data_IF_524030108902
#
_entry.id   IF_524030108902
#
_cell.length_a   1.000
_cell.length_b   1.000
_cell.length_c   1.000
_cell.angle_alpha   90.00
_cell.angle_beta   90.00
_cell.angle_gamma   90.00
#
_symmetry.space_group_name_H-M   'P 1'
#
loop_
_entity.id
_entity.type
_entity.pdbx_description
1 polymer ?
#
# COMPACT_ATOMS: atom_id res chain seq x y z
N UNK A 1 -16.36 3.89 1.97
CA UNK A 1 -17.34 2.99 1.53
C UNK A 1 -17.45 2.13 0.58
N UNK A 2 -16.67 2.67 -0.37
CA UNK A 2 -16.63 1.40 -1.88
C UNK A 2 -15.22 0.31 -0.94
N UNK A 3 -14.68 0.58 -0.28
CA UNK A 3 -13.96 -0.73 0.28
C UNK A 3 -14.73 -1.56 1.15
N UNK A 4 -15.63 -1.12 1.92
CA UNK A 4 -16.37 -1.64 2.58
C UNK A 4 -17.50 -2.68 2.13
N UNK A 5 -18.16 -1.98 1.03
CA UNK A 5 -18.94 -3.10 0.11
C UNK A 5 -18.55 -3.79 -0.92
N UNK A 6 -17.23 -3.60 -1.63
CA UNK A 6 -16.57 -4.49 -2.78
C UNK A 6 -16.04 -5.58 -1.97
N UNK A 7 -15.83 -5.59 -0.60
CA UNK A 7 -15.42 -6.93 0.09
C UNK A 7 -16.67 -8.01 0.27
N UNK A 8 -18.06 -7.32 0.25
CA UNK A 8 -18.93 -8.09 0.62
C UNK A 8 -19.94 -9.07 -0.56
N UNK A 9 -19.68 -7.89 -1.63
CA UNK A 9 -19.81 -8.18 -3.26
C UNK A 9 -18.73 -9.67 -3.87
N UNK A 10 -17.52 -9.26 -3.28
CA UNK A 10 -16.61 -10.48 -3.83
C UNK A 10 -16.68 -11.65 -2.78
N UNK A 11 -17.01 -12.04 -1.54
CA UNK A 11 -17.42 -12.88 -0.96
C UNK A 11 -18.73 -13.20 -1.25
N UNK A 12 -19.63 -12.21 -1.56
CA UNK A 12 -21.23 -13.16 -2.22
C UNK A 12 -21.00 -13.70 -3.15
N UNK A 13 -20.38 -13.40 -4.09
CA UNK A 13 -19.58 -13.91 -5.47
C UNK A 13 -18.80 -15.14 -5.57
N UNK A 14 -17.90 -15.36 -4.09
CA UNK A 14 -17.38 -16.67 -3.94
C UNK A 14 -17.98 -17.88 -3.44
N UNK A 15 -18.85 -17.43 -2.85
CA UNK A 15 -19.68 -18.13 -2.04
C UNK A 15 -20.70 -18.88 -3.04
N UNK A 16 -21.41 -17.56 -3.77
CA UNK A 16 -22.36 -18.40 -5.17
C UNK A 16 -21.00 -19.06 -5.77
N UNK A 17 -20.25 -19.27 -6.18
CA UNK A 17 -18.80 -19.64 -7.35
C UNK A 17 -19.07 -21.31 -6.58
N UNK A 18 -19.23 -20.98 -5.43
CA UNK A 18 -19.05 -22.41 -4.37
C UNK A 18 -19.88 -23.50 -4.35
N UNK A 19 -21.58 -22.67 -3.92
CA UNK A 19 -22.23 -23.39 -4.10
C UNK A 19 -22.47 -23.77 -5.02
N UNK A 20 -22.95 -23.30 -6.41
CA UNK A 20 -22.68 -23.54 -7.56
C UNK A 20 -22.32 -24.86 -8.09
N UNK A 21 -20.65 -24.85 -7.78
CA UNK A 21 -19.87 -26.00 -8.07
C UNK A 21 -20.42 -27.33 -7.54
N UNK A 22 -20.99 -27.26 -5.93
CA UNK A 22 -21.16 -28.47 -5.57
C UNK A 22 -22.64 -28.62 -5.61
N UNK A 23 -23.39 -27.53 -6.13
CA UNK A 23 -24.69 -28.28 -7.32
C UNK A 23 -24.63 -28.96 -7.94
N UNK A 24 -23.31 -28.24 -8.80
CA UNK A 24 -23.00 -29.12 -10.04
C UNK A 24 -22.63 -30.77 -10.01
N UNK A 25 -21.67 -30.83 -8.78
CA UNK A 25 -21.45 -32.19 -8.47
C UNK A 25 -22.36 -33.37 -8.08
N UNK A 26 -22.97 -32.44 -7.76
CA UNK A 26 -24.40 -33.07 -6.94
C UNK A 26 -25.18 -33.55 -8.27
N UNK A 27 -25.56 -32.67 -9.21
CA UNK A 27 -26.10 -32.82 -10.47
C UNK A 27 -25.13 -34.30 -11.11
N UNK A 28 -23.77 -34.22 -11.49
CA UNK A 28 -23.09 -35.32 -11.79
C UNK A 28 -23.08 -36.10 -11.03
N UNK A 29 -22.91 -37.02 -9.80
CA UNK A 29 -23.39 -38.00 -9.55
C UNK A 29 -24.81 -38.25 -9.58
N UNK A 30 -26.00 -38.11 -9.66
CA UNK A 30 -26.95 -38.37 -10.42
C UNK A 30 -27.18 -39.24 -12.03
N UNK A 31 -26.25 -38.91 -12.20
CA UNK A 31 -25.87 -39.17 -13.88
C UNK A 31 -25.35 -40.59 -13.32
N UNK A 32 -24.05 -40.77 -12.87
CA UNK A 32 -23.37 -41.63 -12.45
C UNK A 32 -22.20 -40.81 -11.46
N UNK A 33 -22.08 -42.42 -10.80
CA UNK A 33 -20.86 -41.97 -9.61
C UNK A 33 -19.47 -41.67 -10.64
N UNK A 34 -19.08 -41.97 -11.69
CA UNK A 34 -17.78 -41.69 -12.53
C UNK A 34 -18.16 -40.24 -12.76
N UNK A 35 -18.92 -39.74 -13.26
CA UNK A 35 -18.86 -38.56 -13.18
C UNK A 35 -18.90 -37.54 -12.15
N UNK A 36 -19.84 -37.82 -11.24
CA UNK A 36 -19.33 -36.99 -9.75
C UNK A 36 -17.56 -37.20 -9.05
N UNK A 37 -17.53 -38.28 -9.33
CA UNK A 37 -16.09 -38.77 -8.73
C UNK A 37 -14.91 -37.64 -9.95
N UNK A 38 -15.47 -37.58 -11.03
CA UNK A 38 -14.32 -37.25 -11.97
C UNK A 38 -14.61 -35.65 -11.69
N UNK A 39 -15.71 -35.17 -11.81
CA UNK A 39 -16.24 -33.77 -11.23
C UNK A 39 -15.09 -33.17 -10.44
N UNK A 40 -15.37 -34.34 -8.98
CA UNK A 40 -14.49 -33.83 -7.28
C UNK A 40 -13.25 -33.81 -7.47
N UNK A 41 -12.49 -35.20 -8.57
CA UNK A 41 -11.10 -35.28 -8.33
C UNK A 41 -10.12 -34.43 -9.48
N UNK A 42 -10.97 -34.06 -10.52
CA UNK A 42 -10.23 -33.03 -11.97
C UNK A 42 -11.27 -32.21 -11.97
N UNK A 43 -11.52 -31.24 -11.49
CA UNK A 43 -11.91 -29.74 -11.68
C UNK A 43 -12.23 -29.62 -13.57
N UNK A 44 -11.68 -29.91 -14.69
CA UNK A 44 -12.06 -29.30 -15.58
C UNK A 44 -13.28 -30.36 -16.26
N UNK A 45 -13.16 -31.46 -15.45
CA UNK A 45 -14.40 -32.74 -15.76
C UNK A 45 -15.48 -31.72 -15.68
N UNK A 46 -15.55 -30.68 -14.57
CA UNK A 46 -16.75 -30.03 -14.76
C UNK A 46 -16.98 -29.43 -15.83
N UNK A 47 -16.43 -29.12 -16.94
CA UNK A 47 -16.48 -28.36 -18.17
C UNK A 47 -17.31 -29.43 -18.54
N UNK A 48 -16.81 -30.67 -18.97
CA UNK A 48 -16.47 -31.62 -20.05
C UNK A 48 -18.31 -32.54 -19.42
N UNK A 49 -18.58 -32.50 -18.54
CA UNK A 49 -20.28 -32.81 -18.31
C UNK A 49 -20.81 -32.05 -18.35
N UNK A 50 -20.70 -30.72 -18.47
CA UNK A 50 -21.40 -29.69 -18.59
C UNK A 50 -21.60 -29.80 -19.69
N UNK A 51 -20.49 -29.60 -21.02
CA UNK A 51 -20.95 -29.91 -22.40
C UNK A 51 -22.01 -30.76 -22.83
N UNK A 52 -21.71 -32.36 -22.31
CA UNK A 52 -22.51 -33.25 -22.63
C UNK A 52 -23.57 -33.79 -21.63
N UNK A 53 -23.74 -32.81 -20.77
CA UNK A 53 -25.57 -32.94 -20.10
C UNK A 53 -25.82 -31.66 -19.88
N UNK A 54 -25.80 -30.64 -21.00
CA UNK A 54 -26.11 -29.44 -21.05
C UNK A 54 -27.34 -29.12 -20.23
N UNK A 55 -28.31 -29.85 -20.41
CA UNK A 55 -29.82 -29.69 -19.82
C UNK A 55 -29.85 -29.29 -18.18
N UNK A 56 -28.81 -30.41 -17.68
CA UNK A 56 -29.02 -30.71 -16.49
C UNK A 56 -28.37 -29.36 -15.83
N UNK A 57 -27.03 -29.15 -16.39
CA UNK A 57 -25.83 -29.01 -16.43
C UNK A 57 -26.47 -26.94 -16.15
N UNK A 58 -27.52 -26.67 -17.13
CA UNK A 58 -27.19 -24.92 -17.20
C UNK A 58 -27.56 -23.92 -16.36
N UNK A 59 -28.30 -24.30 -15.11
CA UNK A 59 -28.73 -23.69 -14.23
C UNK A 59 -27.62 -23.69 -13.08
N UNK A 60 -26.64 -24.68 -12.85
CA UNK A 60 -25.56 -24.70 -11.77
C UNK A 60 -24.36 -23.91 -12.55
N UNK A 61 -24.34 -24.45 -13.76
CA UNK A 61 -23.46 -23.14 -14.27
C UNK A 61 -23.09 -21.63 -14.61
N UNK A 62 -24.72 -21.50 -15.26
CA UNK A 62 -24.93 -19.73 -14.78
C UNK A 62 -24.74 -19.60 -13.63
N UNK A 63 -25.29 -19.93 -12.60
CA UNK A 63 -25.01 -19.46 -11.44
C UNK A 63 -23.26 -19.47 -10.98
N UNK A 64 -22.40 -20.18 -11.01
CA UNK A 64 -20.93 -20.27 -11.75
C UNK A 64 -20.38 -19.21 -12.01
N UNK A 65 -20.74 -19.41 -12.98
CA UNK A 65 -20.54 -17.57 -14.11
C UNK A 65 -20.56 -16.38 -13.80
N UNK A 66 -22.02 -16.47 -12.93
CA UNK A 66 -22.04 -14.97 -12.43
C UNK A 66 -21.06 -15.12 -11.34
N UNK A 67 -21.35 -15.98 -10.60
CA UNK A 67 -20.59 -16.02 -9.07
C UNK A 67 -18.99 -15.40 -9.22
N UNK A 68 -17.99 -15.91 -10.21
CA UNK A 68 -17.22 -15.73 -11.03
C UNK A 68 -16.76 -14.47 -11.30
N UNK A 69 -17.37 -13.72 -12.18
CA UNK A 69 -17.84 -12.73 -12.38
C UNK A 69 -18.16 -11.51 -11.80
N UNK A 70 -19.25 -11.71 -10.92
CA UNK A 70 -19.19 -11.06 -9.43
C UNK A 70 -17.51 -10.28 -8.77
N UNK A 71 -17.00 -11.99 -8.39
CA UNK A 71 -15.61 -11.90 -7.81
C UNK A 71 -14.35 -10.68 -8.85
N UNK A 72 -14.12 -11.73 -9.70
CA UNK A 72 -13.09 -10.94 -10.49
C UNK A 72 -13.93 -9.41 -11.19
N UNK A 73 -15.08 -9.42 -11.17
CA UNK A 73 -15.45 -8.23 -12.02
C UNK A 73 -14.96 -7.08 -10.50
N UNK A 74 -15.41 -7.46 -9.00
CA UNK A 74 -14.99 -6.73 -8.16
C UNK A 74 -13.46 -6.61 -7.95
N UNK A 75 -12.76 -7.65 -8.31
CA UNK A 75 -11.33 -7.24 -7.96
C UNK A 75 -10.41 -6.09 -9.43
N UNK A 76 -11.18 -6.74 -10.17
CA UNK A 76 -10.79 -5.49 -11.94
C UNK A 76 -11.43 -3.91 -11.01
N UNK A 77 -12.35 -4.06 -10.89
CA UNK A 77 -13.13 -2.50 -10.71
C UNK A 77 -12.31 -1.51 -9.63
N UNK A 78 -11.83 -3.04 -8.33
CA UNK A 78 -11.09 -2.21 -7.34
C UNK A 78 -9.65 -1.90 -8.11
N UNK A 79 -9.56 -2.88 -8.43
CA UNK A 79 -7.92 -2.21 -9.26
C UNK A 79 -7.94 -1.06 -10.67
N UNK A 80 -9.04 -1.16 -10.93
CA UNK A 80 -9.20 0.04 -12.01
C UNK A 80 -9.77 1.86 -11.16
N UNK A 81 -10.34 1.37 -9.88
CA UNK A 81 -10.61 2.83 -9.20
C UNK A 81 -10.10 2.90 -8.01
N UNK A 82 -9.03 2.07 -7.63
CA UNK A 82 -7.74 2.27 -6.95
C UNK A 82 -6.90 2.76 -7.89
N UNK A 83 -6.27 2.28 -8.94
CA UNK A 83 -5.44 2.67 -9.88
C UNK A 83 -6.08 4.22 -10.65
N UNK A 84 -7.44 4.35 -10.51
CA UNK A 84 -7.24 6.27 -11.12
C UNK A 84 -7.86 7.14 -10.15
N UNK A 85 -8.08 6.52 -8.93
CA UNK A 85 -8.05 7.67 -7.62
C UNK A 85 -6.83 7.69 -7.40
N UNK A 86 -6.23 8.57 -8.95
CA UNK A 86 -4.59 9.63 -8.35
C UNK A 86 -5.54 10.21 -7.53
N UNK A 87 -5.11 10.19 -6.04
CA UNK A 87 -5.45 11.69 -4.73
C UNK A 87 -4.34 12.41 -5.36
N UNK A 88 -4.55 13.32 -6.07
CA UNK A 88 -3.07 14.35 -6.57
C UNK A 88 -3.08 15.23 -5.49
N UNK A 89 -1.97 16.05 -5.65
CA UNK A 89 -1.17 16.94 -4.50
C UNK A 89 -2.79 17.74 -3.34
N UNK A 90 -2.65 17.48 -2.33
CA UNK A 90 -3.76 17.89 -1.55
C UNK A 90 -3.03 19.10 -0.73
N UNK A 91 -2.87 20.40 -1.39
CA UNK A 91 -2.46 21.44 0.17
C UNK A 91 -3.50 22.03 1.02
N UNK A 92 -3.05 22.50 1.69
CA UNK A 92 -3.75 22.82 3.23
C UNK A 92 -3.11 23.84 4.21
N UNK A 93 -3.83 24.85 4.13
CA UNK A 93 -2.97 26.07 4.82
C UNK A 93 -3.90 25.35 6.28
N UNK A 94 -2.85 25.04 7.55
CA UNK A 94 -3.34 25.08 8.93
C UNK A 94 -3.04 26.03 9.79
N UNK A 95 -3.42 26.70 10.41
CA UNK A 95 -2.69 27.53 11.40
C UNK A 95 -1.45 28.80 10.45
N UNK A 96 -2.45 28.98 9.31
CA UNK A 96 -1.36 29.58 8.54
C UNK A 96 0.00 29.25 8.00
N UNK A 97 0.37 27.40 8.19
CA UNK A 97 1.30 26.85 7.52
C UNK A 97 0.70 25.63 6.50
N UNK A 98 1.60 25.24 5.70
CA UNK A 98 1.33 25.20 4.47
C UNK A 98 1.66 23.86 4.39
N UNK A 99 0.77 22.47 4.71
CA UNK A 99 0.71 21.47 4.36
C UNK A 99 0.36 20.66 3.20
N UNK A 100 1.49 20.04 2.86
CA UNK A 100 1.42 19.16 1.70
C UNK A 100 0.81 17.68 1.76
N UNK A 101 0.08 16.76 0.91
CA UNK A 101 -0.11 14.97 1.13
C UNK A 101 0.00 14.93 -0.49
N UNK A 102 1.32 14.43 -0.98
CA UNK A 102 1.57 13.59 -2.04
C UNK A 102 0.99 12.02 -1.93
N UNK A 103 1.12 11.79 -0.49
CA UNK A 103 0.74 10.26 -0.59
C UNK A 103 -0.49 9.29 -1.25
N UNK A 104 -0.25 8.84 -2.44
CA UNK A 104 -1.56 7.83 -3.01
C UNK A 104 -1.50 9.17 -4.85
N UNK A 105 -0.11 9.80 -4.79
CA UNK A 105 -0.52 10.20 -6.17
C UNK A 105 0.73 9.08 -7.22
N UNK A 106 -0.20 8.99 -8.34
CA UNK A 106 0.58 8.58 -8.66
C UNK A 106 1.31 8.63 -10.26
N UNK A 107 1.97 9.91 -9.90
CA UNK A 107 2.85 10.83 -10.88
C UNK A 107 4.14 11.25 -10.07
N UNK A 108 4.82 10.27 -11.19
CA UNK A 108 6.43 10.57 -10.27
C UNK A 108 7.21 11.61 -10.53
N UNK A 109 6.27 12.68 -11.13
CA UNK A 109 6.73 14.35 -11.32
C UNK A 109 6.77 14.98 -9.86
N UNK A 110 7.78 14.95 -8.79
CA UNK A 110 7.71 15.83 -7.88
C UNK A 110 7.86 17.36 -8.18
N UNK A 111 8.82 17.93 -9.00
CA UNK A 111 9.08 19.09 -9.82
C UNK A 111 7.97 20.32 -9.16
N UNK A 112 6.78 19.79 -8.95
CA UNK A 112 5.85 20.93 -8.02
C UNK A 112 6.34 21.33 -6.68
N UNK A 113 7.37 20.79 -6.11
CA UNK A 113 7.65 20.67 -4.99
C UNK A 113 8.85 22.04 -4.66
N UNK A 114 9.55 22.30 -5.82
CA UNK A 114 10.29 23.30 -6.25
C UNK A 114 10.01 24.73 -6.00
N UNK A 115 8.10 24.68 -6.19
CA UNK A 115 7.78 26.02 -5.61
C UNK A 115 6.81 26.32 -4.54
N UNK A 116 7.39 25.20 -4.06
CA UNK A 116 6.24 25.25 -2.39
C UNK A 116 7.59 25.08 -1.38
N UNK A 117 8.84 25.61 -1.70
CA UNK A 117 9.88 25.78 -0.24
C UNK A 117 9.16 26.28 1.45
N UNK A 118 8.20 27.13 1.35
CA UNK A 118 7.46 27.71 2.34
C UNK A 118 6.30 26.20 3.11
N UNK A 119 6.60 24.85 2.66
CA UNK A 119 5.81 23.86 3.33
C UNK A 119 6.44 23.33 4.58
N UNK A 120 5.75 23.49 5.58
CA UNK A 120 5.71 22.82 6.80
C UNK A 120 5.50 21.68 7.59
N UNK A 121 4.55 20.87 6.84
CA UNK A 121 4.51 19.61 6.72
C UNK A 121 4.42 18.74 5.41
N UNK A 122 5.21 17.60 5.03
CA UNK A 122 4.82 16.94 3.96
C UNK A 122 4.80 15.68 4.31
N UNK A 123 3.87 14.64 3.53
CA UNK A 123 3.81 13.66 3.14
C UNK A 123 3.14 12.91 1.87
N UNK A 124 4.99 12.75 1.55
CA UNK A 124 5.15 11.52 0.40
C UNK A 124 5.60 10.26 0.51
N UNK A 125 4.72 9.50 0.98
CA UNK A 125 5.06 7.88 1.26
C UNK A 125 4.67 7.35 -0.07
N UNK A 126 5.09 6.97 -0.78
CA UNK A 126 5.06 6.79 -2.00
C UNK A 126 5.99 5.59 -2.26
N UNK A 127 5.40 4.54 -2.84
CA UNK A 127 6.62 3.63 -3.53
C UNK A 127 7.39 3.75 -4.60
N UNK A 128 7.06 4.91 -5.18
CA UNK A 128 8.15 5.61 -6.50
C UNK A 128 9.29 6.91 -5.92
N UNK A 129 8.76 7.36 -4.73
CA UNK A 129 9.46 8.15 -4.68
C UNK A 129 11.21 7.67 -3.86
N UNK A 130 12.45 8.09 -4.09
CA UNK A 130 13.82 7.50 -4.28
C UNK A 130 14.78 8.97 -3.84
N UNK A 131 15.86 8.57 -3.81
CA UNK A 131 17.09 9.45 -3.00
C UNK A 131 17.06 10.76 -3.94
N UNK A 132 16.56 10.71 -5.49
CA UNK A 132 16.56 11.84 -6.31
C UNK A 132 15.60 12.56 -6.19
N UNK A 133 14.30 12.30 -5.37
CA UNK A 133 13.40 12.60 -5.45
C UNK A 133 13.17 13.95 -4.45
N UNK A 134 14.22 13.68 -2.95
CA UNK A 134 14.54 14.78 -2.30
C UNK A 134 15.46 15.97 -2.84
N UNK A 135 15.81 15.93 -3.90
CA UNK A 135 16.99 16.81 -4.53
C UNK A 135 15.56 18.43 -4.81
N UNK A 136 14.32 17.99 -4.79
CA UNK A 136 13.25 18.66 -4.83
C UNK A 136 12.92 19.65 -3.55
N UNK A 137 13.44 18.87 -1.99
CA UNK A 137 12.97 19.28 -1.06
C UNK A 137 14.30 20.78 -0.88
N UNK A 138 15.00 20.77 -1.76
CA UNK A 138 16.59 21.56 -1.21
C UNK A 138 15.74 22.93 -1.03
N UNK A 139 16.16 23.60 0.11
CA UNK A 139 16.01 25.16 0.24
C UNK A 139 14.45 24.99 1.24
N UNK A 140 13.63 23.88 1.09
CA UNK A 140 12.25 24.00 2.30
C UNK A 140 13.08 24.51 3.58
N UNK A 141 13.22 25.09 4.09
CA UNK A 141 14.15 26.07 5.41
C UNK A 141 12.77 25.88 6.22
N UNK A 142 11.50 25.74 6.30
CA UNK A 142 10.61 25.69 6.50
C UNK A 142 10.01 24.42 7.70
N UNK A 143 10.29 23.15 6.83
CA UNK A 143 10.09 21.69 6.52
C UNK A 143 10.38 21.15 8.24
N UNK A 144 9.22 21.18 9.09
CA UNK A 144 9.03 20.47 10.34
C UNK A 144 9.01 19.18 10.31
N UNK A 145 8.05 18.40 9.13
CA UNK A 145 7.52 17.07 9.34
C UNK A 145 7.73 16.27 7.85
N UNK A 146 8.50 15.50 7.78
CA UNK A 146 8.22 14.74 6.13
C UNK A 146 8.05 12.91 6.88
N UNK A 147 7.32 12.90 5.94
CA UNK A 147 6.60 11.10 6.02
C UNK A 147 7.15 10.76 4.56
N UNK A 148 8.50 9.58 4.85
CA UNK A 148 8.65 9.24 3.60
C UNK A 148 8.68 7.32 3.39
N UNK A 149 7.50 7.15 4.63
CA UNK A 149 7.15 5.48 4.85
C UNK A 149 6.64 4.69 3.64
N UNK A 150 7.22 3.82 3.49
CA UNK A 150 7.13 3.01 1.89
C UNK A 150 7.99 3.29 1.08
N UNK A 151 8.92 4.48 1.12
CA UNK A 151 9.56 5.00 -0.11
C UNK A 151 10.94 3.84 -0.05
N UNK A 152 11.68 4.22 -1.68
CA UNK A 152 12.76 3.47 -1.93
C UNK A 152 13.75 4.58 -1.06
N UNK A 153 13.60 5.29 -0.74
CA UNK A 153 14.97 5.74 -0.01
C UNK A 153 15.96 5.27 0.74
N UNK A 154 16.99 5.84 0.73
CA UNK A 154 18.01 4.83 1.30
C UNK A 154 19.42 5.97 2.42
N UNK A 155 20.51 5.34 2.62
CA UNK A 155 21.58 6.17 3.05
C UNK A 155 21.47 7.46 2.43
N UNK A 156 21.38 7.69 1.14
CA UNK A 156 22.16 8.84 0.22
C UNK A 156 20.81 9.71 0.27
N UNK A 157 19.27 9.22 0.88
CA UNK A 157 18.31 9.89 1.07
C UNK A 157 18.26 10.57 2.35
N UNK A 158 19.01 9.89 3.55
CA UNK A 158 19.24 10.10 4.54
C UNK A 158 20.13 11.42 4.72
N UNK A 159 21.62 11.59 3.57
CA UNK A 159 22.15 12.43 3.52
C UNK A 159 21.28 13.60 3.49
N UNK A 160 20.49 13.47 2.48
CA UNK A 160 19.62 14.91 2.18
C UNK A 160 18.53 15.43 3.11
N UNK A 161 18.43 14.38 3.54
CA UNK A 161 17.47 14.87 4.81
C UNK A 161 17.77 15.34 5.54
N UNK A 162 19.68 14.97 6.49
CA UNK A 162 19.86 15.62 7.20
C UNK A 162 20.49 17.20 7.09
N UNK A 163 19.79 17.89 5.88
CA UNK A 163 20.47 19.13 5.51
C UNK A 163 19.19 19.90 5.64
N UNK A 164 18.16 19.51 6.10
CA UNK A 164 17.02 20.28 6.26
C UNK A 164 17.18 21.01 7.90
N UNK A 165 17.36 22.24 8.05
CA UNK A 165 17.37 22.58 9.08
C UNK A 165 16.27 22.78 10.39
N UNK A 166 14.90 22.60 9.97
CA UNK A 166 14.10 22.54 10.55
C UNK A 166 13.11 21.46 10.81
N UNK A 167 14.08 20.48 10.40
CA UNK A 167 13.13 18.74 10.54
C UNK A 167 12.96 18.33 11.79
N UNK A 168 11.71 17.89 12.29
CA UNK A 168 11.76 17.90 13.74
C UNK A 168 10.78 16.31 13.41
N UNK A 169 10.41 15.87 12.49
CA UNK A 169 9.78 14.66 12.90
C UNK A 169 10.25 13.77 11.57
N UNK A 170 10.49 12.65 11.48
CA UNK A 170 11.00 11.66 10.20
C UNK A 170 9.92 10.48 10.62
N UNK A 171 9.34 10.38 9.36
CA UNK A 171 9.16 8.79 8.84
C UNK A 171 9.60 8.10 8.19
N UNK A 172 10.08 7.17 8.05
CA UNK A 172 10.93 6.33 7.27
C UNK A 172 10.69 4.63 7.61
N UNK A 173 9.45 4.25 7.98
CA UNK A 173 8.92 2.83 7.85
C UNK A 173 8.82 2.46 7.16
N UNK A 174 9.63 1.16 6.88
CA UNK A 174 9.69 0.38 5.19
C UNK A 174 10.45 0.84 4.11
N UNK A 175 11.07 1.55 4.20
CA UNK A 175 12.27 1.86 3.64
C UNK A 175 14.11 1.09 3.63
N UNK A 176 14.70 1.58 2.68
CA UNK A 176 15.72 0.88 2.72
C UNK A 176 17.29 1.02 3.31
N UNK A 177 16.57 2.61 4.56
CA UNK A 177 17.38 2.50 5.56
C UNK A 177 18.26 2.27 6.07
N UNK A 178 19.73 2.06 6.25
CA UNK A 178 20.85 1.26 7.41
C UNK A 178 21.07 2.16 8.63
N UNK A 179 21.00 1.09 9.47
CA UNK A 179 22.13 1.72 10.90
C UNK A 179 23.38 2.28 10.47
N UNK A 180 24.40 2.22 9.78
CA UNK A 180 25.25 2.92 9.04
C UNK A 180 24.62 4.39 9.01
N UNK A 181 23.76 4.21 7.94
CA UNK A 181 23.06 5.94 7.29
C UNK A 181 22.82 6.78 8.42
N UNK A 182 22.09 5.91 8.93
CA UNK A 182 21.59 6.57 10.74
C UNK A 182 22.41 7.13 11.54
N UNK A 183 23.41 6.49 11.57
CA UNK A 183 24.50 6.44 12.56
C UNK A 183 25.33 8.11 12.04
N UNK A 184 25.83 8.52 10.55
CA UNK A 184 26.33 8.73 9.98
C UNK A 184 25.83 10.25 9.80
N UNK A 185 24.36 10.41 9.35
CA UNK A 185 23.85 11.65 9.01
C UNK A 185 22.71 12.06 10.14
N UNK A 186 22.24 11.28 10.78
CA UNK A 186 21.09 11.23 11.52
C UNK A 186 21.62 11.78 12.88
N UNK A 187 22.01 10.69 13.44
CA UNK A 187 22.43 10.80 14.86
C UNK A 187 23.50 11.92 15.26
N UNK A 188 24.20 12.80 14.41
CA UNK A 188 24.86 14.09 15.22
C UNK A 188 23.77 15.43 14.94
N UNK A 189 22.55 15.14 14.21
CA UNK A 189 21.79 15.95 14.33
C UNK A 189 21.10 16.29 15.27
N UNK A 190 20.71 18.16 15.64
CA UNK A 190 20.37 18.43 17.01
C UNK A 190 18.62 18.35 16.90
N UNK A 191 18.48 18.68 15.82
CA UNK A 191 16.85 19.82 14.99
C UNK A 191 15.96 18.37 15.35
N UNK A 192 15.88 16.92 14.77
CA UNK A 192 15.00 16.05 14.85
C UNK A 192 14.64 15.42 16.17
N UNK A 193 13.73 15.57 16.55
CA UNK A 193 12.48 15.28 17.86
C UNK A 193 12.06 13.80 17.98
N UNK A 194 11.39 13.39 16.68
CA UNK A 194 10.62 12.40 16.62
C UNK A 194 11.40 11.53 15.14
N UNK A 195 11.76 10.04 15.61
CA UNK A 195 11.36 9.00 14.00
C UNK A 195 10.85 8.01 14.24
N UNK A 196 10.22 7.46 13.16
CA UNK A 196 9.69 6.48 12.95
C UNK A 196 10.61 5.27 11.97
N UNK A 197 11.21 4.73 12.35
CA UNK A 197 11.84 3.24 12.53
C UNK A 197 11.97 2.19 11.86
N UNK A 198 10.28 1.89 12.27
CA UNK A 198 9.99 0.19 12.28
C UNK A 198 10.17 0.17 10.49
N UNK A 199 10.28 -1.44 10.83
CA UNK A 199 10.44 -1.81 9.47
C UNK A 199 11.96 -1.39 8.89
N UNK A 200 12.71 -1.17 9.55
CA UNK A 200 14.23 -0.75 8.48
C UNK A 200 15.11 -1.78 9.07
N UNK A 201 16.40 -1.29 8.84
CA UNK A 201 17.58 -1.90 9.51
C UNK A 201 18.14 -1.23 10.47
N UNK A 202 17.86 0.04 10.49
CA UNK A 202 18.28 0.73 11.79
C UNK A 202 18.38 0.26 13.45
N UNK A 203 19.16 0.02 14.07
CA UNK A 203 19.16 -0.95 15.45
C UNK A 203 18.30 0.13 16.77
N UNK A 204 17.67 -0.82 17.02
CA UNK A 204 17.42 -0.31 18.80
C UNK A 204 18.45 0.15 19.32
N UNK A 205 19.31 0.12 19.30
CA UNK A 205 20.68 0.52 19.79
C UNK A 205 21.14 2.36 19.64
N UNK A 206 21.12 2.03 18.46
CA UNK A 206 21.42 3.19 17.89
C UNK A 206 20.54 4.71 17.91
N UNK A 207 19.23 4.23 17.85
CA UNK A 207 18.07 4.84 18.32
C UNK A 207 17.99 4.94 19.69
N UNK A 208 18.42 3.99 20.40
CA UNK A 208 18.12 4.70 22.07
C UNK A 208 19.23 5.35 22.42
N UNK A 209 20.55 5.18 21.52
CA UNK A 209 21.80 6.03 21.68
C UNK A 209 21.52 7.69 21.50
N UNK A 210 20.96 7.73 20.35
CA UNK A 210 20.05 8.75 19.57
C UNK A 210 19.50 9.81 20.42
N UNK A 211 18.20 8.88 21.17
CA UNK A 211 17.27 9.90 22.13
C UNK A 211 18.24 9.79 23.61
N UNK A 212 19.28 9.04 23.90
CA UNK A 212 19.75 9.27 25.09
C UNK A 212 20.50 10.82 25.00
N UNK A 213 21.10 11.08 23.80
CA UNK A 213 21.84 12.34 23.46
C UNK A 213 20.91 13.98 23.56
N UNK A 214 19.74 13.85 23.61
CA UNK A 214 19.44 14.64 24.05
C UNK A 214 18.19 14.92 24.93
N UNK A 215 18.08 15.74 25.76
CA UNK A 215 17.79 15.66 27.44
C UNK A 215 16.06 16.20 27.18
N UNK A 216 16.12 16.94 26.06
CA UNK A 216 14.61 17.38 25.55
C UNK A 216 13.39 16.78 25.30
N UNK A 217 13.55 15.37 25.33
CA UNK A 217 12.71 14.04 24.96
C UNK A 217 12.06 13.45 23.66
N UNK A 218 13.59 13.23 22.95
CA UNK A 218 13.52 12.52 21.93
C UNK A 218 12.57 11.35 21.58
N UNK A 219 11.89 11.12 20.42
CA UNK A 219 11.18 10.06 20.61
C UNK A 219 10.91 9.33 19.46
N UNK A 220 11.02 7.65 19.23
CA UNK A 220 11.62 6.93 18.06
C UNK A 220 10.02 6.03 18.25
N UNK A 221 9.55 5.33 17.26
CA UNK A 221 9.03 4.42 17.13
C UNK A 221 9.95 2.98 16.11
N UNK A 222 10.15 1.73 16.30
CA UNK A 222 11.02 0.65 16.03
C UNK A 222 10.11 -0.60 15.96
#
# INVERSE_FOLDING_TARGET
MFEQYGYWVLLAGLVLAIASLIWLVARALRVSLGWGLACLVFPPAVLLFAARNFSRAKWPLAAMVLGLGLAVGTIAINRLVVNRLSLGPREKVVDGELHITLTGWDQSDYSPLEQRKETVVLQMANPDVADETLDYLAGMTRLRELDLNDSRITDVGLQKIAMLPSLRVLRVRGTKVTDEGFVRHILPGETLREIDARETTISSKSLREWKAADKDGRKFLK
#
